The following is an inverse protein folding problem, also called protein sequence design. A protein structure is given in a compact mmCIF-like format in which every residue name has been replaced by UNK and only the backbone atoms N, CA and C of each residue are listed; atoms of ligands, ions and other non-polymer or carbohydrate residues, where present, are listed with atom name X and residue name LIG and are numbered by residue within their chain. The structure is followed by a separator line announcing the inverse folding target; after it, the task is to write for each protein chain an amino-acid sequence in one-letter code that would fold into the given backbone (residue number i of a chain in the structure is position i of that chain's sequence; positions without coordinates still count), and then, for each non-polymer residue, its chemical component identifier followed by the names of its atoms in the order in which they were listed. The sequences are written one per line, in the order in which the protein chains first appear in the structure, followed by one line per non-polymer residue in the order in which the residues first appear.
data_IF_349001266698
#
_entry.id   IF_349001266698
#
_cell.length_a   1.000
_cell.length_b   1.000
_cell.length_c   1.000
_cell.angle_alpha   90.00
_cell.angle_beta   90.00
_cell.angle_gamma   90.00
#
_symmetry.space_group_name_H-M   'P 1'
#
loop_
_entity.id
_entity.type
_entity.pdbx_description
1 polymer ?
#
# COMPACT_ATOMS: atom_id res chain seq x y z
N UNK A 1 -79.20 -66.54 8.26
CA UNK A 1 -78.30 -65.29 8.69
C UNK A 1 -76.78 -65.05 8.16
N UNK A 2 -76.90 -64.20 7.59
CA UNK A 2 -75.13 -63.79 6.80
C UNK A 2 -74.90 -62.69 7.46
N UNK A 3 -73.75 -63.09 8.01
CA UNK A 3 -73.44 -61.61 9.35
C UNK A 3 -72.36 -60.85 8.21
N UNK A 4 -73.04 -59.54 8.15
CA UNK A 4 -71.97 -58.64 7.73
C UNK A 4 -70.42 -58.76 7.60
N UNK A 5 -69.62 -58.63 6.82
CA UNK A 5 -68.50 -58.85 6.88
C UNK A 5 -67.83 -57.35 6.48
N UNK A 6 -67.36 -56.63 7.79
CA UNK A 6 -67.32 -55.18 7.58
C UNK A 6 -65.58 -55.00 6.76
N UNK A 7 -65.72 -54.96 5.42
CA UNK A 7 -64.46 -54.48 5.29
C UNK A 7 -63.80 -52.97 5.69
N UNK A 8 -63.02 -52.79 6.99
CA UNK A 8 -62.65 -51.58 7.00
C UNK A 8 -61.51 -51.96 6.24
N UNK A 9 -60.95 -51.18 5.17
CA UNK A 9 -59.63 -51.09 5.33
C UNK A 9 -59.19 -49.93 5.76
N UNK A 10 -57.82 -50.28 6.36
CA UNK A 10 -57.00 -49.08 7.31
C UNK A 10 -56.86 -48.00 6.17
N UNK A 11 -57.34 -46.79 6.32
CA UNK A 11 -56.84 -45.54 5.59
C UNK A 11 -55.86 -44.85 7.00
N UNK A 12 -54.96 -44.98 6.59
CA UNK A 12 -53.95 -44.19 6.77
C UNK A 12 -54.40 -42.61 6.83
N UNK A 13 -54.95 -41.68 8.16
CA UNK A 13 -55.06 -40.49 8.66
C UNK A 13 -53.91 -39.72 8.73
N UNK A 14 -53.62 -38.78 7.73
CA UNK A 14 -52.68 -38.15 7.96
C UNK A 14 -52.78 -37.15 8.68
N UNK A 15 -52.63 -36.55 10.57
CA UNK A 15 -52.70 -35.24 10.90
C UNK A 15 -52.26 -33.77 10.05
N UNK A 16 -52.82 -33.43 9.20
CA UNK A 16 -52.17 -31.71 8.75
C UNK A 16 -51.30 -31.30 9.83
N UNK A 17 -51.97 -31.03 10.71
CA UNK A 17 -51.19 -29.97 11.58
C UNK A 17 -49.76 -30.72 12.10
N UNK A 18 -49.94 -32.13 12.06
CA UNK A 18 -48.86 -32.18 12.77
C UNK A 18 -47.32 -32.76 11.70
N UNK A 19 -47.80 -32.27 10.38
CA UNK A 19 -47.18 -32.54 9.15
C UNK A 19 -46.60 -30.68 9.06
N UNK A 20 -47.61 -29.77 9.23
CA UNK A 20 -46.69 -28.33 9.30
C UNK A 20 -45.95 -27.93 10.32
N UNK A 21 -45.69 -28.49 11.22
CA UNK A 21 -44.93 -28.41 12.46
C UNK A 21 -43.88 -28.76 12.22
N UNK A 22 -43.73 -29.94 11.61
CA UNK A 22 -42.48 -30.95 11.08
C UNK A 22 -42.07 -30.26 10.01
N UNK A 23 -42.53 -29.53 8.98
CA UNK A 23 -41.88 -28.74 7.94
C UNK A 23 -41.31 -27.56 8.29
N UNK A 24 -42.51 -26.77 9.50
CA UNK A 24 -41.92 -25.31 10.04
C UNK A 24 -40.57 -25.88 10.51
N UNK A 25 -40.15 -27.09 11.35
CA UNK A 25 -39.51 -27.35 12.28
C UNK A 25 -37.81 -27.61 10.57
N UNK A 26 -38.73 -28.12 9.62
CA UNK A 26 -37.08 -28.73 9.05
C UNK A 26 -36.53 -27.28 8.04
N UNK A 27 -37.49 -25.86 7.91
CA UNK A 27 -37.73 -25.02 7.27
C UNK A 27 -36.48 -23.98 8.24
N UNK A 28 -36.60 -24.17 9.53
CA UNK A 28 -35.98 -23.51 10.64
C UNK A 28 -35.01 -24.29 11.05
N UNK A 29 -34.64 -25.36 10.49
CA UNK A 29 -33.54 -25.83 10.19
C UNK A 29 -32.10 -25.96 9.00
N UNK A 30 -33.06 -25.81 7.92
CA UNK A 30 -32.68 -25.47 6.53
C UNK A 30 -31.85 -23.81 6.74
N UNK A 31 -32.93 -23.11 7.61
CA UNK A 31 -32.33 -21.49 7.64
C UNK A 31 -31.46 -21.67 8.43
N UNK A 32 -30.67 -22.07 9.19
CA UNK A 32 -29.86 -22.35 10.28
C UNK A 32 -28.51 -22.80 8.68
N UNK A 33 -28.35 -23.13 8.19
CA UNK A 33 -27.59 -24.24 7.29
C UNK A 33 -27.59 -23.17 6.20
N UNK A 34 -28.30 -22.02 5.85
CA UNK A 34 -28.38 -21.61 4.27
C UNK A 34 -26.84 -20.01 4.65
N UNK A 35 -26.05 -20.86 4.02
CA UNK A 35 -24.72 -19.60 3.81
C UNK A 35 -25.12 -18.95 2.77
N UNK A 36 -24.73 -17.52 2.41
CA UNK A 36 -24.79 -16.85 1.34
C UNK A 36 -23.62 -16.81 0.83
N UNK A 37 -23.96 -17.63 -0.85
CA UNK A 37 -23.00 -17.55 -1.80
C UNK A 37 -22.57 -15.80 -1.82
N UNK A 38 -21.33 -15.47 -2.38
CA UNK A 38 -20.79 -14.48 -2.33
C UNK A 38 -20.37 -14.34 -3.80
N UNK A 39 -21.17 -13.64 -4.71
CA UNK A 39 -20.67 -13.58 -6.17
C UNK A 39 -19.85 -12.18 -6.31
N UNK A 40 -18.88 -12.28 -7.21
CA UNK A 40 -17.93 -11.03 -7.48
C UNK A 40 -17.93 -10.65 -8.84
N UNK A 41 -18.97 -9.67 -9.35
CA UNK A 41 -18.86 -9.03 -10.48
C UNK A 41 -18.40 -8.32 -11.09
N UNK A 42 -17.96 -8.39 -12.50
CA UNK A 42 -16.75 -7.35 -12.89
C UNK A 42 -18.01 -6.13 -14.07
N UNK A 43 -17.85 -5.11 -13.84
CA UNK A 43 -17.91 -4.49 -14.97
C UNK A 43 -17.93 -5.06 -16.55
N UNK A 44 -18.80 -5.41 -17.21
CA UNK A 44 -18.39 -5.75 -18.67
C UNK A 44 -17.56 -4.97 -19.81
N UNK A 45 -18.28 -3.68 -19.45
CA UNK A 45 -17.72 -1.97 -20.28
C UNK A 45 -15.84 -1.90 -20.11
N UNK A 46 -15.57 -2.94 -21.04
CA UNK A 46 -13.91 -2.96 -21.25
C UNK A 46 -13.35 -1.37 -21.97
N UNK A 47 -12.98 -0.82 -21.04
CA UNK A 47 -12.33 0.75 -21.61
C UNK A 47 -11.03 0.28 -21.53
N UNK A 48 -10.36 0.27 -23.16
CA UNK A 48 -9.05 0.12 -23.50
C UNK A 48 -8.55 0.96 -23.17
N UNK A 49 -7.95 1.20 -22.09
CA UNK A 49 -6.51 2.23 -22.09
C UNK A 49 -5.41 1.68 -22.23
N UNK A 50 -4.00 1.93 -23.03
CA UNK A 50 -3.04 1.08 -23.60
C UNK A 50 -2.92 1.29 -22.18
N UNK A 51 -0.87 0.59 -21.96
CA UNK A 51 -0.02 0.94 -21.44
C UNK A 51 -0.07 2.02 -20.12
N UNK A 52 -0.05 1.99 -18.92
CA UNK A 52 0.85 3.37 -18.37
C UNK A 52 2.06 3.43 -18.08
N UNK A 53 2.43 4.18 -18.62
CA UNK A 53 3.59 4.51 -18.74
C UNK A 53 4.16 6.15 -17.88
N UNK A 54 3.22 6.75 -17.65
CA UNK A 54 3.43 8.26 -16.62
C UNK A 54 2.58 8.39 -15.97
N UNK A 55 2.89 9.26 -14.38
CA UNK A 55 1.84 9.95 -13.71
C UNK A 55 0.54 10.50 -14.62
N UNK A 56 1.16 11.06 -15.84
CA UNK A 56 -0.05 12.02 -16.45
C UNK A 56 -0.81 11.07 -17.10
N UNK A 57 -0.72 10.29 -17.34
CA UNK A 57 -1.36 8.82 -18.45
C UNK A 57 -2.45 8.40 -17.51
N UNK A 58 -2.19 8.58 -16.18
CA UNK A 58 -3.31 7.85 -15.17
C UNK A 58 -4.72 9.33 -15.05
N UNK A 59 -3.65 10.13 -14.52
CA UNK A 59 -3.96 11.42 -14.54
C UNK A 59 -5.15 12.07 -15.32
N UNK A 60 -5.03 11.74 -16.87
CA UNK A 60 -5.67 11.89 -17.86
C UNK A 60 -7.23 10.57 -17.73
N UNK A 61 -6.68 9.26 -17.64
CA UNK A 61 -7.60 8.38 -17.15
C UNK A 61 -8.48 8.70 -16.50
N UNK A 62 -8.72 9.18 -15.21
CA UNK A 62 -9.05 9.58 -13.96
C UNK A 62 -10.08 10.62 -14.34
N UNK A 63 -9.27 12.12 -14.94
CA UNK A 63 -9.97 13.28 -15.77
C UNK A 63 -11.31 12.60 -16.61
N UNK A 64 -10.90 12.20 -17.40
CA UNK A 64 -11.62 12.36 -18.52
C UNK A 64 -12.96 11.03 -18.36
N UNK A 65 -12.75 10.40 -17.55
CA UNK A 65 -13.70 8.93 -17.25
C UNK A 65 -14.16 9.05 -16.31
N UNK A 66 -13.70 9.36 -14.74
CA UNK A 66 -14.27 9.51 -13.61
C UNK A 66 -14.88 10.53 -12.72
N UNK A 67 -14.08 11.79 -13.39
CA UNK A 67 -14.35 12.48 -12.68
C UNK A 67 -14.88 14.13 -13.87
N UNK A 68 -16.37 13.55 -13.82
CA UNK A 68 -17.37 14.63 -14.08
C UNK A 68 -17.90 15.59 -13.15
N UNK A 69 -17.24 16.24 -13.07
CA UNK A 69 -17.63 16.90 -11.38
C UNK A 69 -17.12 16.90 -10.58
N UNK A 70 -15.57 17.52 -10.36
CA UNK A 70 -14.33 16.75 -9.51
C UNK A 70 -14.70 17.98 -7.92
N UNK A 71 -15.04 19.25 -9.12
CA UNK A 71 -14.99 20.74 -8.28
C UNK A 71 -16.30 20.56 -7.17
N UNK A 72 -17.27 19.84 -6.86
CA UNK A 72 -18.13 19.85 -6.10
C UNK A 72 -17.56 18.73 -4.72
N UNK A 73 -17.18 17.21 -5.19
CA UNK A 73 -16.73 16.69 -3.64
C UNK A 73 -15.54 16.06 -4.02
N UNK A 74 -15.17 15.69 -2.68
CA UNK A 74 -13.96 14.37 -2.78
C UNK A 74 -14.52 13.41 -3.56
N UNK A 75 -13.46 13.19 -4.11
CA UNK A 75 -13.87 11.26 -4.69
C UNK A 75 -12.16 10.79 -4.84
N UNK A 76 -11.83 9.11 -4.23
CA UNK A 76 -11.01 8.18 -3.81
C UNK A 76 -11.18 7.41 -5.10
N UNK A 77 -10.25 7.26 -5.75
CA UNK A 77 -10.51 6.31 -7.02
C UNK A 77 -9.17 5.40 -6.52
N UNK A 78 -9.17 4.03 -6.60
CA UNK A 78 -7.83 2.81 -6.74
C UNK A 78 -7.91 2.56 -8.42
N UNK A 79 -7.06 2.65 -9.28
CA UNK A 79 -6.65 1.98 -10.31
C UNK A 79 -5.95 0.31 -10.26
N UNK A 80 -6.26 -1.08 -10.51
CA UNK A 80 -5.86 -1.94 -10.85
C UNK A 80 -5.10 -1.99 -11.91
N UNK A 81 -3.84 -2.37 -11.78
CA UNK A 81 -2.87 -2.56 -13.00
C UNK A 81 -2.03 -4.14 -12.97
N UNK A 82 -1.98 -4.85 -14.45
CA UNK A 82 -1.13 -5.73 -14.13
C UNK A 82 0.11 -5.76 -14.71
N UNK A 83 0.94 -7.00 -14.54
CA UNK A 83 2.63 -6.52 -14.68
C UNK A 83 2.86 -6.01 -15.81
N UNK A 84 2.09 -5.92 -17.12
CA UNK A 84 2.73 -5.26 -18.13
C UNK A 84 1.94 -3.34 -18.28
N UNK A 85 1.70 -3.13 -16.77
CA UNK A 85 1.27 -1.87 -16.68
C UNK A 85 -0.19 -1.84 -17.34
N UNK A 86 -0.79 -2.34 -17.42
CA UNK A 86 -1.85 -2.08 -18.39
C UNK A 86 -3.38 -2.21 -17.05
N UNK A 87 -4.16 -1.34 -17.12
CA UNK A 87 -5.14 -0.85 -16.32
C UNK A 87 -6.36 -1.98 -16.34
N UNK A 88 -6.29 -3.31 -15.82
CA UNK A 88 -7.29 -4.36 -15.41
C UNK A 88 -8.83 -3.66 -14.66
N UNK A 89 -8.69 -2.48 -14.13
CA UNK A 89 -9.74 -2.26 -13.64
C UNK A 89 -9.82 -0.96 -12.85
N UNK A 90 -11.33 0.21 -11.91
CA UNK A 90 -10.75 0.58 -11.53
C UNK A 90 -11.79 0.31 -10.10
N UNK A 91 -11.71 1.37 -9.36
CA UNK A 91 -12.63 1.13 -8.04
C UNK A 91 -12.59 3.00 -7.50
N UNK A 92 -14.01 3.19 -7.97
CA UNK A 92 -14.56 4.35 -6.83
C UNK A 92 -14.95 4.19 -5.67
N UNK A 93 -14.03 3.97 -4.69
CA UNK A 93 -14.40 4.03 -3.33
C UNK A 93 -15.02 4.81 -2.61
N UNK A 94 -14.69 5.77 -2.60
CA UNK A 94 -15.74 6.82 -1.54
C UNK A 94 -15.96 8.27 -2.25
N UNK A 95 -17.05 8.87 -2.13
CA UNK A 95 -17.21 10.19 -3.05
C UNK A 95 -17.37 10.71 -1.34
N UNK A 96 -16.61 11.38 -0.73
CA UNK A 96 -16.38 12.34 0.57
C UNK A 96 -17.34 13.70 1.12
N UNK A 97 -17.32 13.76 1.99
CA UNK A 97 -18.14 15.20 2.52
C UNK A 97 -16.27 16.15 2.79
N UNK A 98 -17.00 17.55 3.03
CA UNK A 98 -16.09 18.64 2.56
C UNK A 98 -14.54 18.70 3.12
N UNK A 99 -14.49 17.42 3.88
CA UNK A 99 -13.10 17.49 5.29
C UNK A 99 -12.63 16.30 5.39
N UNK A 100 -12.48 15.10 4.84
CA UNK A 100 -11.70 14.25 4.73
C UNK A 100 -12.29 12.69 4.32
N UNK A 101 -11.95 11.97 3.39
CA UNK A 101 -12.27 10.93 2.44
C UNK A 101 -11.72 10.11 3.78
N UNK A 102 -12.69 8.97 4.38
CA UNK A 102 -13.18 8.09 4.50
C UNK A 102 -12.19 6.78 3.80
N UNK A 103 -11.24 6.15 3.91
CA UNK A 103 -10.89 5.06 2.57
C UNK A 103 -10.68 4.19 3.13
N UNK A 104 -11.42 2.74 3.39
CA UNK A 104 -11.10 1.95 3.81
C UNK A 104 -10.31 0.97 3.29
N UNK A 105 -9.07 0.53 3.23
CA UNK A 105 -7.58 0.22 2.97
C UNK A 105 -7.61 -1.88 2.82
N UNK A 106 -8.86 -2.24 4.06
CA UNK A 106 -9.39 -3.95 3.58
C UNK A 106 -9.89 -3.69 2.39
N UNK A 107 -10.60 -2.88 1.77
CA UNK A 107 -12.12 -2.68 0.51
C UNK A 107 -10.59 -2.93 -0.94
N UNK A 108 -9.71 -2.12 -0.69
CA UNK A 108 -9.00 -1.59 -1.62
C UNK A 108 -7.93 -2.40 -1.79
N UNK A 109 -7.32 -3.24 -0.95
CA UNK A 109 -6.57 -4.44 -0.68
C UNK A 109 -7.58 -5.86 -1.36
N UNK A 110 -8.58 -5.81 -1.09
CA UNK A 110 -9.63 -7.25 -1.46
C UNK A 110 -9.62 -7.15 -2.68
N UNK A 111 -10.33 -5.79 -3.45
CA UNK A 111 -10.36 -5.11 -4.61
C UNK A 111 -9.05 -5.86 -5.68
N UNK A 112 -7.93 -5.44 -4.87
CA UNK A 112 -6.73 -6.14 -5.64
C UNK A 112 -6.48 -7.27 -6.00
N UNK A 113 -6.95 -8.42 -4.87
CA UNK A 113 -7.06 -9.51 -4.65
C UNK A 113 -7.58 -10.40 -5.96
N UNK A 114 -9.14 -9.94 -5.75
CA UNK A 114 -10.14 -10.11 -6.73
C UNK A 114 -9.80 -9.87 -7.76
N UNK A 115 -9.21 -9.28 -8.15
CA UNK A 115 -8.97 -8.37 -9.74
C UNK A 115 -7.43 -9.27 -10.04
N UNK A 116 -6.63 -10.10 -9.43
CA UNK A 116 -5.71 -10.48 -9.14
C UNK A 116 -4.18 -9.14 -9.47
N UNK A 117 -5.08 -8.24 -9.26
CA UNK A 117 -3.55 -7.20 -9.73
C UNK A 117 -2.21 -7.23 -9.24
N UNK A 118 -1.20 -6.69 -9.88
CA UNK A 118 0.04 -6.72 -9.07
C UNK A 118 0.53 -5.49 -9.05
N UNK A 119 0.20 -4.35 -9.25
CA UNK A 119 0.11 -3.13 -8.94
C UNK A 119 -1.36 -2.51 -8.82
N UNK A 120 -1.20 -1.13 -7.62
CA UNK A 120 -1.76 -0.22 -7.33
C UNK A 120 -1.94 1.12 -8.07
N UNK A 121 -2.59 1.86 -8.16
CA UNK A 121 -2.10 3.29 -8.70
C UNK A 121 -3.41 3.60 -8.00
N UNK A 122 -3.56 4.67 -6.55
CA UNK A 122 -4.21 5.55 -5.72
C UNK A 122 -4.60 7.14 -6.57
N UNK A 123 -5.49 7.76 -6.34
CA UNK A 123 -5.84 9.11 -6.57
C UNK A 123 -6.99 9.59 -5.65
N UNK A 124 -6.85 10.72 -5.11
CA UNK A 124 -7.96 11.47 -4.61
C UNK A 124 -8.06 12.83 -5.63
N UNK A 125 -9.07 13.58 -5.66
CA UNK A 125 -9.05 14.93 -5.66
C UNK A 125 -9.27 16.63 -4.67
N UNK A 126 -9.08 17.28 -4.92
CA UNK A 126 -9.08 18.26 -4.03
C UNK A 126 -10.37 19.49 -4.57
N UNK A 127 -11.71 19.36 -4.55
CA UNK A 127 -12.89 20.08 -4.76
C UNK A 127 -11.98 21.81 -4.58
N UNK A 128 -10.74 22.01 -3.70
CA UNK A 128 -9.86 23.13 -3.11
C UNK A 128 -9.54 24.29 -4.17
N UNK A 129 -8.86 23.09 -4.78
CA UNK A 129 -7.67 23.46 -6.27
C UNK A 129 -6.38 22.99 -5.77
N UNK A 130 -6.34 23.15 -3.93
CA UNK A 130 -4.84 22.46 -3.57
C UNK A 130 -4.32 21.36 -3.98
N UNK A 131 -3.20 21.42 -4.66
CA UNK A 131 -2.86 20.21 -4.74
C UNK A 131 -1.38 19.80 -3.98
N UNK A 132 -1.05 20.02 -3.19
CA UNK A 132 -0.51 19.68 -2.17
C UNK A 132 -1.00 18.66 -0.89
N UNK A 133 -0.37 17.41 -1.11
CA UNK A 133 -1.34 16.56 -0.06
C UNK A 133 -1.37 16.58 1.72
N UNK A 134 -1.98 16.71 2.44
CA UNK A 134 -2.37 16.57 3.44
C UNK A 134 -1.26 15.30 4.19
N UNK A 135 -1.06 16.08 5.37
CA UNK A 135 -0.64 14.76 6.34
C UNK A 135 -1.84 13.52 6.83
N UNK A 136 -3.12 13.43 6.50
CA UNK A 136 -3.60 12.73 6.50
C UNK A 136 -3.63 11.75 5.27
N UNK A 137 -3.66 12.15 3.81
CA UNK A 137 -3.20 11.54 2.77
C UNK A 137 -1.72 10.90 2.81
N UNK A 138 -0.83 11.36 3.23
CA UNK A 138 0.32 10.62 3.76
C UNK A 138 0.49 9.68 3.86
N UNK A 139 0.33 9.76 5.46
CA UNK A 139 -0.74 8.72 6.53
C UNK A 139 -1.61 7.73 5.68
N UNK A 140 -2.37 7.77 4.87
CA UNK A 140 -3.24 6.88 4.37
C UNK A 140 -2.61 6.04 3.21
N UNK A 141 -1.67 6.88 2.81
CA UNK A 141 -0.57 6.23 1.20
C UNK A 141 0.22 5.27 2.27
N UNK A 142 0.83 5.51 3.15
CA UNK A 142 1.62 4.58 3.79
C UNK A 142 0.76 3.46 4.52
N UNK A 143 0.03 3.35 4.86
CA UNK A 143 -1.13 2.46 5.74
C UNK A 143 -1.79 1.51 3.86
N UNK A 144 -2.01 1.89 2.99
CA UNK A 144 -2.65 1.06 1.96
C UNK A 144 -0.99 0.83 1.57
N UNK A 145 -0.10 1.32 1.27
CA UNK A 145 1.33 0.50 1.12
C UNK A 145 1.58 -0.47 1.29
N UNK A 146 1.43 -0.35 3.05
CA UNK A 146 1.81 -1.30 3.81
C UNK A 146 0.88 -2.62 3.88
N UNK A 147 -0.18 -2.57 3.59
CA UNK A 147 -1.34 -3.26 3.53
C UNK A 147 -0.95 -4.38 2.20
N UNK A 148 -0.91 -3.62 0.30
CA UNK A 148 -1.01 -4.28 -0.27
C UNK A 148 0.29 -5.48 -0.15
N UNK A 149 1.60 -4.55 0.48
CA UNK A 149 2.92 -4.89 0.53
C UNK A 149 2.74 -6.46 1.02
N UNK A 150 1.74 -6.96 1.99
CA UNK A 150 1.59 -8.11 2.50
C UNK A 150 1.08 -9.09 1.61
N UNK A 151 0.62 -8.64 0.25
CA UNK A 151 0.12 -9.59 -0.56
C UNK A 151 1.50 -9.58 -2.25
N UNK A 152 2.40 -8.86 -2.10
CA UNK A 152 3.14 -8.71 -2.99
C UNK A 152 2.75 -8.01 -3.91
N UNK A 153 1.76 -7.06 -3.72
CA UNK A 153 0.88 -6.12 -4.61
C UNK A 153 1.47 -4.65 -4.16
N UNK A 154 2.15 -4.42 -5.45
CA UNK A 154 2.83 -2.95 -5.05
C UNK A 154 2.04 -1.41 -5.60
N UNK A 155 2.05 -0.86 -4.50
CA UNK A 155 1.48 0.71 -4.72
C UNK A 155 2.61 1.52 -5.55
N UNK A 156 2.04 1.86 -6.93
CA UNK A 156 2.96 2.26 -7.72
C UNK A 156 3.10 4.31 -7.89
N UNK A 157 1.60 4.30 -6.88
CA UNK A 157 1.69 6.07 -7.06
C UNK A 157 0.59 6.52 -6.09
N UNK A 158 0.39 7.40 -5.82
CA UNK A 158 -0.89 8.46 -5.26
C UNK A 158 -0.33 9.91 -6.26
N UNK A 159 -1.77 9.90 -6.44
CA UNK A 159 -2.03 11.24 -6.96
C UNK A 159 -3.61 11.58 -6.54
N UNK A 160 -2.66 13.58 -6.20
CA UNK A 160 -3.40 14.46 -5.80
C UNK A 160 -4.05 15.06 -6.82
N UNK A 161 -5.32 15.16 -7.41
CA UNK A 161 -6.16 15.73 -8.75
C UNK A 161 -6.80 16.86 -8.53
N UNK A 162 -6.55 18.03 -9.12
CA UNK A 162 -7.46 19.32 -10.03
C UNK A 162 -7.76 19.62 -10.83
N UNK A 163 -8.57 20.48 -11.45
CA UNK A 163 -9.09 20.79 -12.39
C UNK A 163 -7.98 21.09 -13.07
N UNK A 164 -7.15 21.81 -11.93
CA UNK A 164 -5.74 22.60 -13.25
C UNK A 164 -4.26 21.74 -13.31
N UNK A 165 -4.49 20.43 -12.62
CA UNK A 165 -3.54 19.93 -12.85
C UNK A 165 -3.55 18.63 -12.00
N UNK A 166 -2.02 18.05 -11.33
CA UNK A 166 -1.73 16.49 -10.36
C UNK A 166 -1.11 16.99 -9.70
N UNK A 167 -0.87 16.15 -8.69
CA UNK A 167 0.67 16.39 -7.78
C UNK A 167 1.15 14.78 -7.88
N UNK A 168 2.21 14.22 -8.31
CA UNK A 168 2.56 12.23 -7.94
C UNK A 168 2.91 12.62 -7.09
N UNK A 169 3.02 11.45 -6.27
CA UNK A 169 3.63 11.28 -4.78
C UNK A 169 5.42 10.41 -5.49
N UNK A 170 4.96 9.82 -6.66
CA UNK A 170 6.07 9.21 -6.96
C UNK A 170 7.26 10.22 -7.78
N UNK A 171 6.74 11.34 -8.14
CA UNK A 171 7.16 11.78 -9.09
C UNK A 171 8.14 13.00 -7.89
N UNK A 172 7.59 13.27 -7.23
CA UNK A 172 8.02 14.03 -6.02
C UNK A 172 9.10 13.49 -4.82
N UNK A 173 8.90 11.99 -5.39
CA UNK A 173 10.00 10.80 -5.05
C UNK A 173 9.45 11.28 -3.15
N UNK A 174 8.36 11.26 -2.78
CA UNK A 174 7.23 11.16 -0.98
C UNK A 174 7.76 9.90 -0.72
N UNK A 175 8.01 10.51 0.89
CA UNK A 175 8.42 9.31 1.71
C UNK A 175 7.41 8.42 1.57
N UNK A 176 6.18 8.83 2.12
CA UNK A 176 5.06 8.18 2.16
C UNK A 176 5.23 6.98 0.73
N UNK A 177 5.43 7.46 -0.17
CA UNK A 177 5.38 5.94 -1.20
C UNK A 177 6.48 5.24 -1.13
N UNK A 178 7.89 5.42 -0.06
CA UNK A 178 9.01 4.70 0.04
C UNK A 178 8.48 4.13 1.39
N UNK A 179 9.33 2.43 1.11
CA UNK A 179 8.56 1.53 1.94
C UNK A 179 8.87 1.72 3.34
N UNK A 180 8.93 0.79 4.30
CA UNK A 180 9.44 1.07 5.78
C UNK A 180 11.30 0.50 5.62
N UNK A 181 11.14 -0.02 4.17
CA UNK A 181 12.91 -0.27 4.11
C UNK A 181 13.67 1.18 3.73
N UNK A 182 13.38 1.81 3.84
CA UNK A 182 13.78 3.29 4.04
C UNK A 182 13.07 4.23 4.84
N UNK A 183 12.76 3.67 6.37
CA UNK A 183 13.21 4.44 7.05
C UNK A 183 14.69 4.49 7.62
N UNK A 184 15.29 5.53 7.49
CA UNK A 184 16.96 5.88 7.87
C UNK A 184 16.86 5.27 9.27
N UNK A 185 17.53 4.22 9.30
CA UNK A 185 17.10 3.52 10.28
C UNK A 185 18.07 4.59 11.44
N UNK A 186 17.21 5.14 12.71
CA UNK A 186 17.35 6.50 13.00
C UNK A 186 18.94 6.10 13.66
N UNK A 187 19.35 5.22 14.13
CA UNK A 187 20.60 5.11 14.50
C UNK A 187 21.99 4.90 13.90
N UNK A 188 21.41 4.05 11.82
CA UNK A 188 22.84 4.37 10.98
C UNK A 188 22.31 5.98 10.66
N UNK A 189 21.25 6.80 10.84
CA UNK A 189 21.33 8.17 10.17
C UNK A 189 22.31 8.90 11.26
N UNK A 190 21.90 8.57 12.33
CA UNK A 190 22.81 9.08 13.77
C UNK A 190 24.46 8.69 13.87
N UNK A 191 24.44 7.56 13.75
CA UNK A 191 26.25 7.02 13.21
C UNK A 191 26.76 7.51 11.96
N UNK A 192 26.16 7.79 10.76
CA UNK A 192 26.55 8.18 9.59
C UNK A 192 26.67 9.84 9.61
N UNK A 193 25.95 10.49 10.92
CA UNK A 193 26.11 11.99 10.85
C UNK A 193 27.56 12.29 12.09
N UNK A 194 27.65 11.49 12.83
CA UNK A 194 28.49 11.17 13.85
C UNK A 194 29.92 11.30 13.44
N UNK A 195 29.58 9.93 12.12
CA UNK A 195 31.05 10.03 11.44
C UNK A 195 31.71 10.86 10.79
N UNK A 196 30.36 11.69 10.17
CA UNK A 196 30.42 12.93 9.43
C UNK A 196 31.51 14.28 9.52
N UNK A 197 31.04 14.15 11.22
CA UNK A 197 31.24 15.44 12.30
C UNK A 197 32.59 14.59 12.47
N UNK A 198 32.56 13.69 13.17
CA UNK A 198 34.37 13.27 12.90
C UNK A 198 35.26 13.45 12.24
N UNK A 199 34.62 13.29 11.26
CA UNK A 199 35.66 13.19 9.41
C UNK A 199 35.97 14.71 9.36
N UNK A 200 34.91 16.16 9.63
CA UNK A 200 35.36 17.11 9.63
C UNK A 200 35.89 17.99 10.43
N UNK A 201 36.62 16.94 11.76
CA UNK A 201 37.57 17.68 12.50
C UNK A 201 39.18 17.04 12.18
N UNK A 202 38.62 16.52 10.85
CA UNK A 202 40.10 15.69 10.28
C UNK A 202 40.59 17.09 10.03
N UNK A 203 42.05 17.36 10.26
CA UNK A 203 42.81 17.90 9.79
C UNK A 203 44.06 17.54 9.28
N UNK A 204 45.08 18.51 8.36
CA UNK A 204 46.80 17.87 8.36
C UNK A 204 47.36 17.69 9.70
N UNK A 205 46.84 18.45 10.75
CA UNK A 205 47.51 18.78 12.00
C UNK A 205 47.40 17.37 12.74
N UNK A 206 46.48 17.06 12.60
CA UNK A 206 45.92 15.71 13.82
C UNK A 206 45.93 14.54 13.31
N UNK A 207 45.66 14.30 11.83
CA UNK A 207 45.78 13.09 10.95
C UNK A 207 45.88 12.98 9.54
N UNK A 208 47.20 13.48 9.50
CA UNK A 208 47.79 13.74 7.98
C UNK A 208 47.53 13.00 7.19
N UNK A 209 47.75 11.36 7.37
CA UNK A 209 47.35 10.55 6.32
C UNK A 209 45.84 10.16 5.67
N UNK A 210 45.34 10.01 7.12
CA UNK A 210 43.74 10.27 6.41
C UNK A 210 43.31 11.80 5.51
N UNK A 211 43.69 12.69 6.49
CA UNK A 211 43.48 13.94 5.95
C UNK A 211 44.17 14.29 4.37
N UNK A 212 45.15 13.34 4.07
CA UNK A 212 45.70 13.39 2.72
C UNK A 212 44.83 12.28 1.74
N UNK A 213 44.36 11.55 2.39
CA UNK A 213 43.79 10.39 1.78
C UNK A 213 42.10 11.24 1.34
N UNK A 214 41.55 11.50 2.22
CA UNK A 214 40.34 12.51 2.00
C UNK A 214 40.17 13.48 0.92
N UNK A 215 41.37 14.10 0.45
CA UNK A 215 41.39 14.84 -0.52
C UNK A 215 41.54 14.39 -1.93
N UNK A 216 41.87 13.13 -2.09
CA UNK A 216 41.88 12.74 -2.57
C UNK A 216 40.64 12.50 -3.94
N UNK A 217 40.57 12.30 -5.17
CA UNK A 217 39.48 12.33 -6.21
C UNK A 217 38.32 11.25 -5.36
N UNK A 218 38.49 10.36 -5.38
CA UNK A 218 37.44 9.50 -4.50
C UNK A 218 37.57 9.49 -3.10
N UNK A 219 38.64 9.62 -2.28
CA UNK A 219 39.19 9.27 -1.02
C UNK A 219 38.20 9.42 -0.28
N UNK A 220 37.21 10.81 0.25
CA UNK A 220 36.17 10.77 1.29
C UNK A 220 35.55 9.37 1.50
N UNK A 221 34.92 9.06 0.53
CA UNK A 221 33.93 7.70 0.46
C UNK A 221 35.02 6.55 0.68
N UNK A 222 35.99 6.68 0.38
CA UNK A 222 36.59 5.05 1.23
C UNK A 222 37.23 5.61 2.42
N UNK A 223 37.89 6.68 2.85
CA UNK A 223 37.87 6.90 4.28
C UNK A 223 36.53 6.68 5.25
N UNK A 224 35.68 7.34 4.70
CA UNK A 224 34.08 6.54 5.27
C UNK A 224 33.74 5.25 5.26
N UNK A 225 33.96 4.60 4.34
CA UNK A 225 34.00 3.10 4.54
C UNK A 225 35.14 2.58 5.52
N UNK A 226 36.22 2.96 5.12
CA UNK A 226 37.14 2.75 6.24
C UNK A 226 36.56 2.57 7.77
N UNK A 227 36.03 3.53 8.11
CA UNK A 227 35.44 4.10 9.47
C UNK A 227 34.25 3.37 9.50
N UNK A 228 33.39 3.01 8.60
CA UNK A 228 32.51 2.20 8.73
C UNK A 228 32.76 1.07 9.33
N UNK A 229 33.32 0.43 8.24
CA UNK A 229 33.71 -1.18 8.78
C UNK A 229 34.80 -1.68 9.88
N UNK A 230 35.35 -0.39 10.36
CA UNK A 230 35.92 -0.52 11.77
C UNK A 230 35.06 -0.58 12.80
N UNK A 231 34.32 0.93 13.24
CA UNK A 231 33.60 0.64 13.77
C UNK A 231 31.96 -0.33 14.38
N UNK A 232 31.77 -1.33 12.73
CA UNK A 232 31.04 -2.09 12.98
C UNK A 232 31.77 -4.11 13.30
N UNK A 233 33.17 -3.56 13.17
CA UNK A 233 34.31 -4.64 13.82
C UNK A 233 34.46 -4.35 15.02
N UNK A 234 34.89 -3.33 15.56
CA UNK A 234 35.58 -3.28 17.13
C UNK A 234 34.49 -2.75 17.83
N UNK A 235 33.13 -2.58 17.42
CA UNK A 235 32.31 -2.04 18.19
C UNK A 235 32.68 -0.71 19.19
N UNK A 236 33.42 0.19 19.04
CA UNK A 236 34.07 1.47 19.06
C UNK A 236 33.23 2.19 18.32
N UNK A 237 33.00 3.84 18.88
CA UNK A 237 32.85 5.14 18.66
C UNK A 237 33.78 5.51 17.49
N UNK A 238 33.24 6.22 16.52
CA UNK A 238 34.19 7.22 15.65
C UNK A 238 35.06 7.76 16.10
N UNK A 239 34.42 8.64 17.18
CA UNK A 239 35.88 9.12 17.53
C UNK A 239 37.15 8.79 18.25
N UNK A 240 37.20 7.22 18.81
CA UNK A 240 38.11 6.59 18.66
C UNK A 240 38.61 5.79 17.31
N UNK A 241 37.71 5.59 16.54
CA UNK A 241 38.07 4.49 15.41
C UNK A 241 39.27 5.43 14.68
N UNK A 242 38.73 6.85 14.23
CA UNK A 242 40.12 7.89 13.40
C UNK A 242 41.38 7.35 13.95
N UNK A 243 41.84 8.40 14.94
CA UNK A 243 43.16 7.96 15.51
C UNK A 243 44.14 6.53 15.15
N UNK A 244 42.96 5.63 15.46
CA UNK A 244 43.67 4.03 15.35
C UNK A 244 43.48 3.49 13.60
N UNK A 245 42.87 4.36 12.71
CA UNK A 245 42.90 4.26 11.88
C UNK A 245 44.42 5.10 11.23
N UNK A 246 44.86 6.55 11.62
CA UNK A 246 45.59 7.29 11.56
C UNK A 246 47.17 6.12 11.86
N UNK A 247 46.89 5.87 12.73
CA UNK A 247 48.16 4.91 13.29
C UNK A 247 48.24 3.75 12.65
N UNK A 248 47.60 3.19 12.04
CA UNK A 248 47.74 1.72 11.38
C UNK A 248 47.99 2.24 10.02
N UNK A 249 47.87 3.65 9.39
CA UNK A 249 48.70 3.88 7.86
C UNK A 249 50.11 4.47 8.03
N UNK A 250 50.51 4.77 9.53
CA UNK A 250 51.51 5.05 9.81
C UNK A 250 52.51 4.18 10.05
N UNK A 251 52.05 2.70 9.43
CA UNK A 251 53.15 1.29 10.49
C UNK A 251 52.92 0.87 8.87
N UNK A 252 52.78 1.52 8.01
CA UNK A 252 52.47 0.77 6.14
C UNK A 252 53.85 1.96 5.52
#
# INVERSE_FOLDING_TARGET
MKYPVNTTRPQMVFDKNDFSDLQAKIDELDAQFKVREIEVTFNQDAYFFGQITSSFDVYQFIKDRILSGIEVQEHFIALYVNQANKIIGYYHHSTGAINATLVDVEIVAAVALKTLAKSVVISHNHPSGNLHPSEADRTLTRRIKEALKLFDIALLDHLVITQSGYYSFAEKQESSLRGVQDEPDTLVDELRHEILLQLKKVTAVNSPNLHQMMHSGNGYGQVEKMVIDRVLKSQLVPAAIIPMIESDLDMI
#
